data_IF_591970067685
#
_entry.id   IF_591970067685
#
_cell.length_a   1.000
_cell.length_b   1.000
_cell.length_c   1.000
_cell.angle_alpha   90.00
_cell.angle_beta   90.00
_cell.angle_gamma   90.00
#
_symmetry.space_group_name_H-M   'P 1'
#
loop_
_entity.id
_entity.type
_entity.pdbx_description
1 polymer ?
#
# COMPACT_ATOMS: atom_id res chain seq x y z
N UNK A 1 15.41 -16.32 -15.45
CA UNK A 1 14.79 -15.37 -14.37
C UNK A 1 14.60 -13.88 -13.85
N UNK A 2 14.28 -13.20 -13.93
CA UNK A 2 14.51 -11.88 -13.42
C UNK A 2 14.53 -11.70 -12.51
N UNK A 3 15.52 -11.17 -11.26
CA UNK A 3 15.61 -10.98 -10.44
C UNK A 3 13.99 -9.91 -10.12
N UNK A 4 13.89 -10.10 -8.81
CA UNK A 4 12.32 -9.18 -8.54
C UNK A 4 13.23 -7.51 -8.27
N UNK A 5 14.33 -7.14 -8.03
CA UNK A 5 14.94 -5.82 -7.93
C UNK A 5 15.49 -5.84 -9.14
N UNK A 6 15.23 -6.71 -10.32
CA UNK A 6 15.35 -6.50 -11.73
C UNK A 6 14.18 -5.80 -12.79
N UNK A 7 13.12 -6.35 -11.77
CA UNK A 7 11.71 -5.84 -12.47
C UNK A 7 11.61 -4.36 -12.02
N UNK A 8 11.73 -3.85 -10.31
CA UNK A 8 11.52 -2.63 -10.16
C UNK A 8 12.90 -1.51 -10.73
N UNK A 9 13.88 -1.73 -11.15
CA UNK A 9 14.86 -1.08 -11.25
C UNK A 9 14.65 -1.17 -13.00
N UNK A 10 13.71 -1.46 -14.20
CA UNK A 10 13.02 -1.67 -15.17
C UNK A 10 11.79 -0.30 -15.08
N UNK A 11 11.06 -0.68 -14.17
CA UNK A 11 9.84 0.44 -13.80
C UNK A 11 10.27 1.72 -13.18
N UNK A 12 11.44 1.85 -12.85
CA UNK A 12 12.16 3.08 -12.00
C UNK A 12 12.56 3.67 -13.59
N UNK A 13 13.16 3.27 -14.73
CA UNK A 13 13.50 3.90 -15.86
C UNK A 13 12.74 3.70 -16.71
N UNK A 14 11.31 3.45 -17.05
CA UNK A 14 10.45 3.42 -17.27
C UNK A 14 9.53 4.98 -16.96
N UNK A 15 9.57 5.18 -15.59
CA UNK A 15 9.00 6.35 -14.84
C UNK A 15 9.88 7.32 -15.44
N UNK A 16 11.37 7.34 -15.53
CA UNK A 16 12.24 8.50 -15.66
C UNK A 16 12.49 8.66 -17.45
N UNK A 17 12.25 7.38 -18.00
CA UNK A 17 11.72 7.93 -19.52
C UNK A 17 10.97 8.49 -20.22
N UNK A 18 9.67 8.15 -19.28
CA UNK A 18 8.36 8.71 -19.42
C UNK A 18 8.23 10.33 -19.48
N UNK A 19 8.79 10.71 -18.08
CA UNK A 19 9.07 11.82 -17.67
C UNK A 19 9.67 12.70 -18.50
N UNK A 20 10.93 12.37 -19.01
CA UNK A 20 11.74 12.84 -20.17
C UNK A 20 11.26 13.73 -21.47
N UNK A 21 10.73 12.09 -21.98
CA UNK A 21 9.51 12.36 -23.17
C UNK A 21 8.48 12.93 -22.98
N UNK A 22 7.51 13.57 -21.65
CA UNK A 22 6.57 14.36 -21.64
C UNK A 22 6.51 15.74 -21.56
N UNK A 23 8.71 15.80 -20.76
CA UNK A 23 8.81 17.40 -20.83
C UNK A 23 9.16 17.77 -22.37
N UNK A 24 10.13 16.96 -23.21
CA UNK A 24 10.53 17.48 -24.79
C UNK A 24 8.87 17.41 -25.19
N UNK A 25 7.83 16.66 -25.25
CA UNK A 25 7.06 16.45 -25.91
C UNK A 25 5.62 17.91 -25.87
N UNK A 26 5.80 18.55 -24.60
CA UNK A 26 5.37 19.63 -24.10
C UNK A 26 5.87 21.05 -24.99
N UNK A 27 7.27 20.52 -25.76
CA UNK A 27 7.97 21.67 -26.27
C UNK A 27 7.87 21.52 -27.62
N UNK A 28 7.28 20.59 -28.44
CA UNK A 28 6.94 20.28 -29.83
C UNK A 28 5.57 20.34 -30.22
N UNK A 29 5.87 21.73 -31.55
CA UNK A 29 3.82 21.36 -32.03
C UNK A 29 3.66 20.53 -33.58
N UNK A 30 2.53 19.40 -33.01
CA UNK A 30 2.50 18.97 -34.09
C UNK A 30 3.37 17.62 -34.48
N UNK A 31 2.47 16.97 -33.42
CA UNK A 31 2.73 15.48 -33.45
C UNK A 31 1.99 14.38 -34.55
N UNK A 32 2.53 13.51 -34.86
CA UNK A 32 2.15 12.24 -35.62
C UNK A 32 1.62 11.34 -34.46
N UNK A 33 0.64 10.51 -34.89
CA UNK A 33 0.12 9.67 -33.90
C UNK A 33 -0.23 8.25 -34.69
N UNK A 34 0.35 6.90 -34.19
CA UNK A 34 0.07 5.72 -35.48
C UNK A 34 -0.82 5.26 -34.71
N UNK A 35 -2.41 4.92 -35.49
CA UNK A 35 -2.99 4.65 -34.68
C UNK A 35 -4.06 3.56 -35.82
N UNK A 36 -4.98 3.12 -35.60
CA UNK A 36 -5.83 2.24 -35.61
C UNK A 36 -7.39 2.58 -35.71
N UNK A 37 -8.52 3.15 -36.19
CA UNK A 37 -9.71 3.79 -35.92
C UNK A 37 -10.50 1.92 -36.17
N UNK A 38 -11.42 2.04 -35.05
CA UNK A 38 -12.47 0.54 -35.26
C UNK A 38 -13.63 1.30 -35.07
N UNK A 39 -14.65 1.00 -35.87
CA UNK A 39 -16.04 1.35 -35.66
C UNK A 39 -16.89 0.04 -34.82
N UNK A 40 -17.01 0.44 -33.49
CA UNK A 40 -17.83 -0.40 -32.78
C UNK A 40 -19.40 0.09 -32.82
N UNK A 41 -19.99 -1.04 -32.43
CA UNK A 41 -21.66 -1.32 -32.19
C UNK A 41 -22.25 -0.57 -30.82
N UNK A 42 -23.24 -0.34 -30.35
CA UNK A 42 -23.83 0.43 -29.37
C UNK A 42 -23.61 0.08 -27.34
N UNK A 43 -22.87 0.46 -26.99
CA UNK A 43 -22.45 1.15 -26.10
C UNK A 43 -23.21 1.55 -24.90
N UNK A 44 -24.25 1.39 -25.10
CA UNK A 44 -25.26 2.15 -24.52
C UNK A 44 -25.19 1.85 -22.80
N UNK A 45 -24.31 0.65 -22.62
CA UNK A 45 -24.36 0.35 -21.28
C UNK A 45 -23.17 1.06 -20.59
N UNK A 46 -22.10 1.40 -20.94
CA UNK A 46 -21.20 2.42 -20.44
C UNK A 46 -21.57 3.78 -20.17
N UNK A 47 -22.71 4.11 -20.90
CA UNK A 47 -23.46 5.23 -20.45
C UNK A 47 -23.92 5.00 -19.36
N UNK A 48 -25.15 4.29 -19.38
CA UNK A 48 -25.45 4.15 -17.85
C UNK A 48 -24.37 3.56 -16.56
N UNK A 49 -22.99 3.30 -16.56
CA UNK A 49 -22.00 2.85 -15.91
C UNK A 49 -21.84 4.35 -15.13
N UNK A 50 -21.47 4.93 -16.64
CA UNK A 50 -20.97 6.79 -15.88
C UNK A 50 -22.01 7.46 -15.04
N UNK A 51 -23.23 7.31 -15.52
CA UNK A 51 -24.24 8.67 -14.94
C UNK A 51 -24.21 8.11 -13.04
N UNK A 52 -24.44 6.57 -13.42
CA UNK A 52 -24.11 5.77 -11.97
C UNK A 52 -23.08 5.90 -10.93
N UNK A 53 -21.77 5.86 -11.74
CA UNK A 53 -20.76 6.92 -11.30
C UNK A 53 -20.71 7.80 -10.59
N UNK A 54 -21.06 9.05 -11.48
CA UNK A 54 -21.12 10.48 -10.74
C UNK A 54 -22.05 10.23 -9.25
N UNK A 55 -23.10 9.95 -9.63
CA UNK A 55 -23.71 9.79 -8.24
C UNK A 55 -23.35 8.76 -7.29
N UNK A 56 -22.76 7.42 -7.47
CA UNK A 56 -21.79 6.94 -6.43
C UNK A 56 -20.89 7.63 -6.02
N UNK A 57 -20.24 8.24 -7.07
CA UNK A 57 -18.88 8.39 -6.09
C UNK A 57 -18.76 10.26 -5.39
N UNK A 58 -20.00 10.67 -6.03
CA UNK A 58 -20.60 12.17 -4.52
C UNK A 58 -21.28 11.50 -3.52
N UNK A 59 -21.95 10.57 -3.83
CA UNK A 59 -22.87 10.21 -2.69
C UNK A 59 -22.14 9.24 -1.53
N UNK A 60 -20.40 8.67 -2.14
CA UNK A 60 -20.01 7.58 -1.06
C UNK A 60 -18.76 8.53 -0.94
N UNK A 61 -18.56 9.67 -1.20
CA UNK A 61 -17.17 10.43 -0.21
C UNK A 61 -17.34 11.28 0.77
N UNK A 62 -17.33 11.08 1.89
CA UNK A 62 -17.25 11.83 3.20
C UNK A 62 -17.28 13.13 2.79
N UNK A 63 -16.45 13.89 1.77
CA UNK A 63 -15.85 14.78 1.76
C UNK A 63 -16.06 15.65 -0.40
N UNK A 64 -15.74 16.52 -0.23
CA UNK A 64 -15.67 17.41 -1.29
C UNK A 64 -14.53 16.53 -2.12
N UNK A 65 -14.64 15.53 -2.97
CA UNK A 65 -13.42 15.38 -3.57
C UNK A 65 -13.15 16.05 -4.95
N UNK A 66 -13.89 17.31 -5.55
CA UNK A 66 -13.85 17.25 -6.27
C UNK A 66 -12.92 18.47 -6.71
N UNK A 67 -12.39 18.73 -6.05
CA UNK A 67 -10.77 19.57 -6.27
C UNK A 67 -9.69 18.85 -6.45
N UNK A 68 -9.53 17.62 -6.07
CA UNK A 68 -8.56 16.99 -6.83
C UNK A 68 -7.70 16.53 -8.27
N UNK A 69 -6.52 16.78 -8.43
CA UNK A 69 -6.30 16.05 -10.21
C UNK A 69 -6.80 14.94 -10.54
N UNK A 70 -7.03 13.92 -9.88
CA UNK A 70 -7.21 12.49 -9.59
C UNK A 70 -8.76 12.81 -10.45
N UNK A 71 -9.37 13.08 -9.61
CA UNK A 71 -10.52 13.33 -9.73
C UNK A 71 -11.15 14.22 -10.89
N UNK A 72 -10.46 15.42 -11.09
CA UNK A 72 -10.52 15.91 -12.28
C UNK A 72 -10.13 15.38 -13.80
N UNK A 73 -9.25 14.69 -14.04
CA UNK A 73 -8.47 13.94 -15.39
C UNK A 73 -9.96 12.96 -15.25
N UNK A 74 -10.48 12.20 -14.12
CA UNK A 74 -11.38 10.82 -14.31
C UNK A 74 -12.20 11.13 -15.14
N UNK A 75 -13.36 12.85 -14.64
CA UNK A 75 -14.27 13.39 -14.63
C UNK A 75 -14.15 13.67 -16.11
N UNK A 76 -12.96 14.37 -16.59
CA UNK A 76 -12.52 14.81 -18.25
C UNK A 76 -12.42 13.68 -18.83
N UNK A 77 -11.70 12.88 -18.57
CA UNK A 77 -11.31 11.62 -19.81
C UNK A 77 -13.07 11.05 -19.98
N UNK A 78 -13.99 10.86 -18.91
CA UNK A 78 -15.46 10.09 -19.16
C UNK A 78 -15.68 10.87 -20.22
N UNK A 79 -16.03 12.49 -19.79
CA UNK A 79 -16.73 13.12 -20.74
C UNK A 79 -16.36 13.08 -21.84
N UNK A 80 -15.09 13.31 -22.50
CA UNK A 80 -14.41 13.15 -23.74
C UNK A 80 -14.32 11.49 -24.40
N UNK A 81 -14.67 11.06 -23.51
CA UNK A 81 -14.57 9.13 -24.10
C UNK A 81 -16.15 9.25 -24.51
N UNK A 82 -17.31 9.85 -24.08
CA UNK A 82 -18.48 9.94 -24.65
C UNK A 82 -18.58 11.03 -25.47
N UNK A 83 -18.19 11.31 -26.34
CA UNK A 83 -19.02 12.42 -26.76
C UNK A 83 -18.39 12.06 -28.59
N UNK A 84 -18.31 10.51 -28.57
CA UNK A 84 -17.93 9.84 -29.80
C UNK A 84 -18.14 8.19 -29.71
N UNK A 85 -18.96 7.97 -30.59
CA UNK A 85 -18.65 6.81 -30.98
C UNK A 85 -17.73 6.03 -31.52
N UNK A 86 -16.90 6.58 -32.44
CA UNK A 86 -15.67 6.34 -32.90
C UNK A 86 -14.70 6.24 -31.70
N UNK A 87 -13.45 4.70 -32.01
CA UNK A 87 -12.56 4.60 -31.25
C UNK A 87 -11.35 4.55 -31.73
N UNK A 88 -10.24 5.19 -31.20
CA UNK A 88 -8.89 4.99 -32.03
C UNK A 88 -7.77 4.19 -30.83
N UNK A 89 -7.46 3.16 -31.19
CA UNK A 89 -6.78 2.58 -30.39
C UNK A 89 -5.21 2.52 -30.83
N UNK A 90 -4.45 2.83 -29.88
CA UNK A 90 -3.00 3.14 -30.53
C UNK A 90 -2.10 2.31 -29.92
N UNK A 91 -0.80 1.90 -30.55
CA UNK A 91 0.54 0.88 -30.54
C UNK A 91 0.88 1.05 -28.85
N UNK A 92 1.25 -0.19 -28.18
CA UNK A 92 1.88 -0.08 -26.77
C UNK A 92 3.12 0.01 -26.72
N UNK A 93 3.29 1.47 -27.14
CA UNK A 93 4.52 1.85 -27.60
C UNK A 93 4.87 3.34 -26.72
N UNK A 94 5.73 3.55 -26.03
CA UNK A 94 5.83 4.57 -24.44
C UNK A 94 5.66 6.28 -25.58
N UNK A 95 6.30 5.81 -26.95
CA UNK A 95 6.43 7.52 -27.59
C UNK A 95 4.75 7.65 -27.91
N UNK A 96 4.10 7.02 -28.36
CA UNK A 96 2.69 6.58 -28.88
C UNK A 96 1.75 6.65 -27.43
N UNK A 97 1.74 6.20 -26.53
CA UNK A 97 1.13 6.48 -25.83
C UNK A 97 1.02 7.55 -24.64
N UNK A 98 2.59 8.13 -24.46
CA UNK A 98 2.56 9.86 -24.29
C UNK A 98 1.83 10.69 -25.14
N UNK A 99 1.86 10.53 -26.36
CA UNK A 99 1.37 11.26 -27.54
C UNK A 99 -0.52 11.22 -26.92
N UNK A 100 -1.11 9.59 -26.58
CA UNK A 100 -2.31 9.48 -26.19
C UNK A 100 -2.83 10.26 -25.03
N UNK A 101 -2.15 10.16 -23.89
CA UNK A 101 -1.69 11.03 -22.81
C UNK A 101 -2.09 12.44 -22.91
N UNK A 102 -1.02 12.80 -23.66
CA UNK A 102 -1.06 14.78 -23.86
C UNK A 102 -2.60 14.94 -24.34
N UNK A 103 -2.65 14.35 -25.67
CA UNK A 103 -3.82 14.69 -26.44
C UNK A 103 -5.28 14.79 -25.44
N UNK A 104 -5.31 13.24 -24.65
CA UNK A 104 -6.24 12.89 -24.15
C UNK A 104 -6.71 14.39 -22.73
N UNK A 105 -5.66 14.70 -22.39
CA UNK A 105 -5.75 15.61 -21.07
C UNK A 105 -5.28 17.25 -21.46
N UNK A 106 -4.86 17.49 -22.44
CA UNK A 106 -4.09 18.61 -22.69
C UNK A 106 -3.88 18.99 -24.28
N UNK A 107 -4.68 18.11 -25.16
CA UNK A 107 -4.74 18.17 -26.49
C UNK A 107 -5.90 19.46 -26.82
N UNK A 108 -5.79 19.86 -28.21
CA UNK A 108 -6.75 20.80 -28.39
C UNK A 108 -7.83 20.63 -29.67
N UNK A 109 -7.04 19.32 -29.98
CA UNK A 109 -8.67 18.56 -31.33
C UNK A 109 -9.62 17.83 -30.33
N UNK A 110 -10.80 18.31 -30.24
CA UNK A 110 -11.63 17.47 -29.74
C UNK A 110 -11.87 16.18 -30.21
N UNK A 111 -12.07 16.54 -31.62
CA UNK A 111 -12.13 14.95 -32.01
C UNK A 111 -11.38 14.06 -31.91
N UNK A 112 -10.25 14.10 -31.95
CA UNK A 112 -9.06 13.21 -32.12
C UNK A 112 -8.66 12.44 -30.37
N UNK A 113 -8.75 13.84 -29.56
CA UNK A 113 -9.06 13.74 -27.87
C UNK A 113 -10.27 12.65 -27.49
N UNK A 114 -11.34 12.60 -28.64
CA UNK A 114 -12.86 12.09 -27.95
C UNK A 114 -12.44 9.97 -28.34
N UNK A 115 -12.05 9.95 -29.73
CA UNK A 115 -11.94 9.08 -29.92
C UNK A 115 -10.74 8.01 -29.24
N UNK A 116 -9.70 8.74 -29.19
CA UNK A 116 -8.06 8.34 -28.41
C UNK A 116 -8.91 7.94 -27.15
N UNK A 117 -9.38 8.73 -26.39
CA UNK A 117 -10.47 8.37 -24.87
C UNK A 117 -11.11 7.23 -24.92
N UNK A 118 -12.31 7.32 -25.83
CA UNK A 118 -12.97 5.87 -26.23
C UNK A 118 -12.02 4.79 -26.39
N UNK A 119 -10.79 4.67 -27.34
CA UNK A 119 -10.21 3.74 -27.75
C UNK A 119 -9.46 3.13 -26.22
N UNK A 120 -9.25 4.20 -25.09
CA UNK A 120 -8.53 4.18 -23.90
C UNK A 120 -9.94 3.26 -23.21
N UNK A 121 -11.01 3.85 -22.69
CA UNK A 121 -11.93 3.38 -22.17
C UNK A 121 -12.25 1.66 -22.52
N UNK A 122 -12.27 1.62 -24.15
CA UNK A 122 -12.55 0.33 -24.38
C UNK A 122 -11.34 -0.58 -24.01
N UNK A 123 -10.10 -0.40 -24.26
CA UNK A 123 -8.74 -1.48 -24.02
C UNK A 123 -9.06 -1.87 -22.33
N UNK A 124 -9.46 -0.75 -21.56
CA UNK A 124 -10.03 -1.10 -20.09
C UNK A 124 -10.43 -1.90 -19.80
N UNK A 125 -12.65 -2.26 -20.62
CA UNK A 125 -13.38 -3.32 -20.67
C UNK A 125 -12.54 -4.31 -21.00
N UNK A 126 -11.71 -4.21 -22.34
CA UNK A 126 -10.89 -5.62 -22.98
C UNK A 126 -10.16 -6.04 -21.68
N UNK A 127 -9.60 -5.69 -20.72
CA UNK A 127 -8.61 -5.78 -19.96
C UNK A 127 -7.32 -5.71 -20.64
N UNK A 128 -6.90 -4.75 -21.44
CA UNK A 128 -5.91 -5.14 -22.53
C UNK A 128 -4.81 -3.26 -22.16
N UNK A 129 -3.81 -4.14 -20.97
CA UNK A 129 -3.24 -2.89 -20.13
C UNK A 129 -2.03 -2.88 -21.04
N UNK A 130 -1.98 -1.36 -21.69
CA UNK A 130 -0.44 -1.30 -21.73
C UNK A 130 1.03 -1.26 -20.63
N UNK A 131 1.98 -2.35 -21.53
CA UNK A 131 3.10 -2.39 -21.06
C UNK A 131 4.23 -1.45 -21.19
N UNK A 132 4.23 -0.64 -21.98
CA UNK A 132 4.69 0.45 -22.58
C UNK A 132 4.32 1.64 -21.69
N UNK A 133 3.88 1.93 -20.38
CA UNK A 133 3.34 2.61 -19.72
C UNK A 133 3.96 2.74 -17.90
N UNK A 134 4.23 3.71 -17.34
CA UNK A 134 4.37 4.00 -15.80
C UNK A 134 3.37 3.50 -15.10
N UNK A 135 3.17 2.46 -14.02
CA UNK A 135 2.25 2.96 -13.38
C UNK A 135 1.70 4.06 -12.75
N UNK A 136 2.58 5.19 -12.57
CA UNK A 136 2.43 6.10 -11.84
C UNK A 136 1.68 7.14 -13.47
N UNK A 137 1.32 7.08 -14.30
CA UNK A 137 0.93 7.66 -15.46
C UNK A 137 -0.57 8.22 -15.07
N UNK A 138 -0.84 9.26 -15.57
CA UNK A 138 -2.48 9.58 -15.84
C UNK A 138 -3.23 8.50 -17.02
N UNK A 139 -2.33 8.17 -17.77
CA UNK A 139 -3.06 6.72 -18.69
C UNK A 139 -3.51 5.77 -17.35
N UNK A 140 -2.31 5.48 -16.62
CA UNK A 140 -2.85 3.82 -15.96
C UNK A 140 -3.33 4.40 -14.80
N UNK A 141 -3.88 5.54 -14.02
CA UNK A 141 -4.24 6.05 -13.25
C UNK A 141 -6.14 6.02 -13.53
N UNK A 142 -5.98 6.66 -14.59
CA UNK A 142 -7.45 6.40 -15.27
C UNK A 142 -7.88 4.80 -16.08
N UNK A 143 -7.12 3.89 -16.13
CA UNK A 143 -7.54 2.46 -16.52
C UNK A 143 -7.59 2.03 -14.94
N UNK A 144 -7.19 2.50 -13.61
CA UNK A 144 -7.45 1.92 -12.50
C UNK A 144 -8.57 2.55 -11.89
N UNK A 145 -9.08 3.97 -12.51
CA UNK A 145 -10.14 4.39 -11.82
C UNK A 145 -11.53 3.79 -12.43
N UNK A 146 -11.10 3.48 -14.04
CA UNK A 146 -12.91 3.24 -14.72
C UNK A 146 -12.48 1.44 -14.06
N UNK A 147 -11.45 0.80 -14.23
CA UNK A 147 -11.77 -0.96 -13.53
C UNK A 147 -12.68 -0.79 -12.20
N UNK A 148 -12.26 0.07 -10.91
CA UNK A 148 -12.78 0.24 -10.00
C UNK A 148 -14.24 0.64 -10.22
N UNK A 149 -14.59 1.30 -10.92
CA UNK A 149 -15.78 2.14 -11.48
C UNK A 149 -16.43 1.17 -11.84
N UNK A 150 -16.29 0.36 -13.15
CA UNK A 150 -16.95 -1.00 -13.23
C UNK A 150 -17.00 -1.88 -12.23
N UNK A 151 -16.59 -2.54 -11.05
CA UNK A 151 -16.32 -2.95 -10.30
C UNK A 151 -17.82 -2.72 -9.64
N UNK A 152 -18.13 -1.34 -8.83
CA UNK A 152 -18.86 -0.45 -8.06
C UNK A 152 -19.98 -0.82 -8.97
N UNK A 153 -20.19 -0.51 -10.52
CA UNK A 153 -21.45 -0.95 -11.08
C UNK A 153 -21.71 -2.05 -11.03
N UNK A 154 -20.78 -3.39 -11.04
CA UNK A 154 -21.23 -4.54 -10.75
C UNK A 154 -21.59 -4.79 -9.33
N UNK A 155 -21.02 -4.86 -8.82
CA UNK A 155 -21.58 -4.98 -7.05
C UNK A 155 -22.61 -3.68 -7.06
N UNK A 156 -23.05 -3.09 -7.51
CA UNK A 156 -24.31 -2.53 -7.27
C UNK A 156 -25.98 -3.26 -8.09
N UNK A 157 -25.47 -3.59 -9.36
CA UNK A 157 -26.38 -4.19 -9.90
C UNK A 157 -26.83 -5.55 -9.75
N UNK A 158 -25.60 -6.29 -8.97
CA UNK A 158 -25.96 -7.48 -8.01
C UNK A 158 -27.08 -7.92 -7.45
N UNK A 159 -27.74 -6.72 -7.21
CA UNK A 159 -28.54 -7.33 -6.11
C UNK A 159 -27.90 -7.19 -4.68
N UNK A 160 -26.73 -7.54 -4.44
CA UNK A 160 -26.33 -7.16 -2.68
C UNK A 160 -26.64 -6.09 -2.24
N UNK A 161 -27.25 -6.50 -1.04
CA UNK A 161 -26.97 -5.23 -0.26
C UNK A 161 -25.78 -4.39 0.03
N UNK A 162 -24.78 -3.81 -0.31
CA UNK A 162 -23.83 -3.00 -0.44
C UNK A 162 -23.91 -2.33 0.16
N UNK A 163 -23.74 -1.95 1.77
CA UNK A 163 -23.17 -1.02 2.67
C UNK A 163 -21.65 -0.56 2.04
N UNK A 164 -22.11 0.75 1.35
CA UNK A 164 -21.39 1.88 0.20
C UNK A 164 -20.38 2.48 1.90
N UNK A 165 -20.77 2.35 2.86
CA UNK A 165 -20.10 3.24 3.87
C UNK A 165 -19.37 1.75 5.20
N UNK A 166 -18.34 2.31 5.12
CA UNK A 166 -17.21 3.06 4.74
C UNK A 166 -15.92 2.41 3.33
N UNK A 167 -16.75 2.88 2.55
CA UNK A 167 -15.94 3.12 1.38
C UNK A 167 -15.29 4.04 1.21
N UNK A 168 -13.71 3.88 0.98
CA UNK A 168 -13.07 4.72 0.97
C UNK A 168 -12.41 4.50 -0.16
N UNK A 169 -11.62 6.00 -1.13
CA UNK A 169 -11.21 5.78 -2.22
C UNK A 169 -10.19 6.79 -2.39
N UNK A 170 -9.14 6.27 -3.05
CA UNK A 170 -7.95 7.11 -3.04
C UNK A 170 -8.06 9.11 -3.29
N UNK A 171 -9.38 9.49 -3.52
CA UNK A 171 -9.51 10.75 -3.74
C UNK A 171 -10.17 11.32 -2.46
N UNK A 172 -9.98 10.47 -1.26
CA UNK A 172 -10.69 11.02 0.10
C UNK A 172 -9.64 11.49 1.02
N UNK A 173 -9.61 12.35 1.56
CA UNK A 173 -8.53 12.97 2.29
C UNK A 173 -8.64 11.89 3.88
N UNK A 174 -7.62 11.43 3.75
CA UNK A 174 -7.19 9.85 4.77
C UNK A 174 -8.06 10.65 6.12
N UNK A 175 -7.03 11.36 6.42
CA UNK A 175 -7.48 12.24 8.09
C UNK A 175 -8.57 12.43 8.26
N UNK A 176 -9.60 12.55 7.05
CA UNK A 176 -11.16 12.80 7.72
C UNK A 176 -11.78 11.55 8.04
N UNK A 177 -11.70 10.76 7.14
CA UNK A 177 -11.87 9.13 7.42
C UNK A 177 -11.23 8.45 8.81
N UNK A 178 -9.96 9.25 9.10
CA UNK A 178 -9.60 8.96 10.44
C UNK A 178 -10.64 9.11 11.82
N UNK A 179 -10.87 10.57 11.15
CA UNK A 179 -11.25 11.11 12.01
C UNK A 179 -13.20 10.69 12.48
N UNK A 180 -13.57 10.12 11.36
CA UNK A 180 -15.12 9.69 11.34
C UNK A 180 -14.81 8.24 12.50
N UNK A 181 -14.15 7.62 12.10
CA UNK A 181 -13.19 6.36 12.91
C UNK A 181 -13.20 6.96 14.83
N UNK A 182 -12.40 7.77 14.74
CA UNK A 182 -12.12 8.23 15.89
C UNK A 182 -13.43 8.68 16.71
N UNK A 183 -14.44 9.47 16.08
CA UNK A 183 -15.67 9.39 15.80
C UNK A 183 -16.96 8.33 16.59
N UNK A 184 -16.19 7.44 15.99
CA UNK A 184 -16.80 6.52 15.70
C UNK A 184 -18.42 6.32 14.87
N UNK A 185 -18.34 6.90 14.14
CA UNK A 185 -18.85 7.23 12.92
C UNK A 185 -19.61 6.27 12.04
N UNK A 186 -18.46 5.04 12.12
CA UNK A 186 -18.53 3.86 11.27
C UNK A 186 -18.69 2.61 12.32
N UNK A 187 -19.77 1.58 12.05
CA UNK A 187 -19.87 0.48 12.72
C UNK A 187 -18.24 -0.47 12.26
N UNK A 188 -18.11 -0.94 13.34
CA UNK A 188 -16.91 -1.98 13.34
C UNK A 188 -15.35 -1.17 13.18
N UNK A 189 -14.05 -2.06 12.24
CA UNK A 189 -13.01 -2.11 12.39
C UNK A 189 -12.67 -1.89 11.45
N UNK A 190 -13.29 -1.51 9.76
CA UNK A 190 -12.80 -1.92 8.50
C UNK A 190 -13.33 -0.82 7.54
N UNK A 191 -13.15 -0.24 6.97
CA UNK A 191 -13.10 0.27 5.22
C UNK A 191 -12.95 -0.80 4.74
N UNK A 192 -13.64 0.13 3.26
CA UNK A 192 -13.23 -1.12 1.78
C UNK A 192 -13.33 -0.35 0.36
N UNK A 193 -12.72 -0.81 -0.09
CA UNK A 193 -11.79 0.15 -1.48
C UNK A 193 -11.71 -0.59 -2.85
N UNK A 194 -12.58 -0.95 -3.90
CA UNK A 194 -12.34 -1.55 -4.77
C UNK A 194 -10.59 -1.07 -5.76
N UNK A 195 -9.93 0.13 -5.42
CA UNK A 195 -8.78 0.28 -5.44
C UNK A 195 -7.62 -0.79 -4.79
N UNK A 196 -6.91 -1.18 -5.17
CA UNK A 196 -5.58 -1.84 -4.78
C UNK A 196 -4.20 -0.90 -5.04
N UNK A 197 -3.72 -0.11 -4.51
CA UNK A 197 -2.94 0.82 -5.13
C UNK A 197 -1.61 1.40 -4.00
N UNK A 198 -0.58 1.26 -4.56
CA UNK A 198 0.50 1.45 -3.28
C UNK A 198 0.67 2.67 -2.63
N UNK A 199 0.23 3.37 -3.61
CA UNK A 199 0.10 5.07 -3.20
C UNK A 199 -1.05 5.48 -1.73
N UNK A 200 -1.99 4.24 -2.46
CA UNK A 200 -3.10 4.72 -1.76
C UNK A 200 -3.19 4.06 -0.16
N UNK A 201 -2.55 2.65 -0.54
CA UNK A 201 -2.12 2.00 0.90
C UNK A 201 -0.66 2.63 1.96
N UNK A 202 0.04 3.30 1.16
CA UNK A 202 0.78 3.82 2.12
C UNK A 202 0.45 5.24 2.07
N UNK A 203 -0.50 5.98 1.69
CA UNK A 203 -0.94 6.85 2.77
C UNK A 203 -2.05 6.45 3.64
N UNK A 204 -2.65 5.38 3.49
CA UNK A 204 -3.31 4.58 5.17
C UNK A 204 -2.34 3.98 5.73
N UNK A 205 -1.37 3.87 5.31
CA UNK A 205 -0.18 3.46 6.47
C UNK A 205 0.32 4.44 7.20
N UNK A 206 0.46 5.52 6.70
CA UNK A 206 1.00 6.80 7.30
C UNK A 206 -0.19 7.41 7.97
N UNK A 207 -1.45 6.53 7.95
CA UNK A 207 -2.37 7.55 8.94
C UNK A 207 -2.85 6.29 10.24
N UNK A 208 -1.90 5.03 10.20
CA UNK A 208 -2.47 4.11 11.13
C UNK A 208 -3.40 3.04 10.40
N UNK A 209 -3.90 2.87 9.41
CA UNK A 209 -5.02 1.63 9.16
C UNK A 209 -3.55 0.81 8.90
N UNK A 210 -4.17 -0.52 8.50
CA UNK A 210 -3.42 -1.81 8.33
C UNK A 210 -4.56 -2.53 6.94
N UNK A 211 -3.81 -2.16 5.88
CA UNK A 211 -4.32 -2.42 4.60
C UNK A 211 -4.46 -4.33 5.01
N UNK A 212 -5.46 -5.01 4.71
CA UNK A 212 -5.78 -5.88 4.27
C UNK A 212 -6.82 -5.94 3.67
N UNK A 213 -7.04 -7.20 2.79
CA UNK A 213 -7.62 -7.68 1.40
C UNK A 213 -8.64 -8.72 1.59
N UNK A 214 -9.27 -8.71 0.75
CA UNK A 214 -10.47 -9.86 0.74
C UNK A 214 -10.98 -10.04 -0.75
N UNK A 215 -11.14 -11.14 -1.53
CA UNK A 215 -11.14 -11.84 -2.77
C UNK A 215 -12.51 -12.31 -2.71
N UNK A 216 -13.51 -11.04 -3.67
CA UNK A 216 -14.96 -11.65 -3.95
C UNK A 216 -14.67 -12.78 -5.36
N UNK A 217 -15.40 -13.76 -5.37
CA UNK A 217 -15.13 -14.62 -6.09
C UNK A 217 -16.24 -14.77 -7.77
N UNK A 218 -17.68 -13.80 -7.46
CA UNK A 218 -18.31 -13.61 -8.06
C UNK A 218 -18.27 -12.99 -9.88
N UNK A 219 -17.05 -12.46 -9.62
CA UNK A 219 -16.56 -11.62 -11.34
C UNK A 219 -15.45 -12.30 -11.75
N UNK A 220 -15.32 -12.70 -13.18
CA UNK A 220 -14.64 -13.17 -14.19
C UNK A 220 -13.08 -13.37 -13.20
N UNK A 221 -12.99 -14.47 -12.86
CA UNK A 221 -11.69 -14.47 -11.48
C UNK A 221 -11.66 -14.35 -10.36
N UNK A 222 -12.53 -14.10 -10.32
CA UNK A 222 -12.47 -12.97 -8.97
C UNK A 222 -11.72 -12.03 -9.02
N UNK A 223 -12.21 -10.78 -7.88
CA UNK A 223 -11.65 -9.48 -7.59
C UNK A 223 -11.37 -9.44 -6.20
N UNK A 224 -9.78 -8.45 -6.19
CA UNK A 224 -9.35 -8.63 -4.75
C UNK A 224 -10.08 -7.02 -4.36
N UNK A 225 -10.53 -6.68 -3.00
CA UNK A 225 -10.86 -5.72 -2.95
C UNK A 225 -10.07 -5.24 -1.38
N UNK A 226 -9.63 -4.02 -1.02
CA UNK A 226 -8.96 -3.94 -0.09
C UNK A 226 -9.74 -3.36 1.04
N UNK A 227 -9.40 -3.69 2.04
CA UNK A 227 -10.08 -3.60 3.43
C UNK A 227 -9.29 -2.82 5.04
N UNK A 228 -9.06 -1.43 4.56
CA UNK A 228 -8.59 -0.90 5.38
C UNK A 228 -9.02 -0.72 6.89
N UNK A 229 -7.89 -1.26 8.38
CA UNK A 229 -8.23 -1.88 9.15
C UNK A 229 -7.77 -0.71 10.04
N UNK A 230 -8.71 0.03 10.97
CA UNK A 230 -9.08 0.78 12.27
C UNK A 230 -9.40 -0.07 13.20
N UNK A 231 -8.48 -0.84 14.06
CA UNK A 231 -9.21 -1.05 15.16
C UNK A 231 -9.90 -0.85 16.50
N UNK A 232 -11.08 -1.38 17.00
CA UNK A 232 -11.14 -0.62 18.03
C UNK A 232 -9.99 -0.55 19.10
N UNK A 233 -9.83 -1.45 19.25
CA UNK A 233 -8.59 -1.40 19.96
C UNK A 233 -7.12 -2.02 19.82
N UNK A 234 -6.00 -1.31 19.74
CA UNK A 234 -4.78 -1.80 19.56
C UNK A 234 -3.99 -2.32 20.54
N UNK A 235 -2.93 -3.22 20.12
CA UNK A 235 -1.99 -3.98 20.99
C UNK A 235 -0.30 -2.83 20.75
N UNK A 236 -0.38 -2.39 21.73
CA UNK A 236 0.96 -1.71 21.49
C UNK A 236 2.11 -1.61 22.54
N UNK A 237 3.03 -1.56 22.74
CA UNK A 237 4.62 -1.53 23.37
C UNK A 237 5.04 -0.44 23.44
N UNK A 238 5.83 0.11 24.18
CA UNK A 238 6.98 0.36 24.59
C UNK A 238 8.62 -0.43 24.18
N UNK A 239 9.04 -0.21 22.65
CA UNK A 239 9.81 -1.29 22.58
C UNK A 239 10.91 -1.81 24.14
N UNK A 240 11.51 -0.40 25.08
CA UNK A 240 11.92 -1.41 26.09
C UNK A 240 10.87 -2.23 27.15
N UNK A 241 9.88 -2.12 27.05
CA UNK A 241 8.93 -2.47 27.93
C UNK A 241 8.15 -4.15 27.51
N UNK A 242 9.19 -4.58 26.24
CA UNK A 242 8.73 -5.92 25.86
C UNK A 242 9.69 -6.63 27.00
N UNK A 243 8.74 -8.15 27.78
CA UNK A 243 8.80 -9.03 28.88
C UNK A 243 10.02 -10.40 28.09
N UNK A 244 11.09 -10.38 28.71
CA UNK A 244 11.91 -11.04 27.61
C UNK A 244 12.69 -12.25 29.01
N UNK A 245 11.78 -13.57 28.82
CA UNK A 245 12.16 -14.81 29.41
C UNK A 245 13.34 -15.37 29.51
N UNK A 246 13.57 -16.25 30.64
CA UNK A 246 15.06 -16.75 30.10
C UNK A 246 15.44 -17.86 29.24
N UNK A 247 14.01 -18.28 29.01
CA UNK A 247 13.87 -19.20 27.85
C UNK A 247 14.01 -18.86 26.30
N UNK A 248 13.41 -17.23 25.86
CA UNK A 248 13.61 -16.50 24.80
C UNK A 248 14.99 -16.04 24.82
N UNK A 249 15.53 -15.20 25.84
CA UNK A 249 17.17 -15.05 26.02
C UNK A 249 18.15 -16.29 25.57
N UNK A 250 18.03 -17.53 26.01
CA UNK A 250 18.77 -18.70 25.54
C UNK A 250 18.47 -18.90 23.99
N UNK A 251 17.49 -19.22 23.49
CA UNK A 251 17.19 -19.40 21.76
C UNK A 251 18.14 -18.60 21.21
N UNK A 252 18.01 -16.99 21.60
CA UNK A 252 18.96 -16.09 20.99
C UNK A 252 20.06 -16.42 20.32
N UNK A 253 20.56 -17.19 20.83
CA UNK A 253 22.47 -17.36 20.88
C UNK A 253 22.92 -18.00 19.23
N UNK A 254 22.16 -18.43 18.90
CA UNK A 254 22.40 -18.91 17.02
C UNK A 254 21.95 -18.49 16.03
N UNK A 255 21.27 -17.37 16.28
CA UNK A 255 20.16 -16.64 15.35
C UNK A 255 20.29 -15.46 15.31
N UNK A 256 20.79 -14.32 14.13
CA UNK A 256 21.19 -13.35 13.31
C UNK A 256 19.78 -12.35 13.00
N UNK A 257 19.68 -11.13 13.29
CA UNK A 257 18.55 -10.49 12.76
C UNK A 257 19.36 -9.42 11.68
N UNK A 258 18.41 -9.29 10.72
CA UNK A 258 18.92 -8.23 9.69
C UNK A 258 17.59 -7.66 9.44
N UNK A 259 17.74 -6.37 8.71
CA UNK A 259 16.71 -5.85 7.86
C UNK A 259 16.85 -5.32 6.70
N UNK A 260 15.86 -5.48 5.89
CA UNK A 260 15.65 -5.16 4.17
C UNK A 260 16.44 -5.95 3.29
N UNK A 261 17.06 -7.47 3.72
CA UNK A 261 17.91 -7.98 3.22
C UNK A 261 16.77 -9.31 2.42
N UNK A 262 16.03 -9.21 2.70
CA UNK A 262 15.06 -10.34 2.10
C UNK A 262 13.40 -10.18 1.86
N UNK A 263 13.18 -9.08 1.31
CA UNK A 263 11.83 -8.60 1.74
C UNK A 263 10.95 -9.95 0.80
N UNK A 264 10.68 -10.31 -0.47
CA UNK A 264 10.19 -11.11 -1.03
C UNK A 264 10.16 -12.47 -0.35
N UNK A 265 11.56 -12.89 0.24
CA UNK A 265 11.56 -13.95 0.90
C UNK A 265 10.54 -14.26 2.15
N UNK A 266 10.48 -13.28 2.78
CA UNK A 266 9.37 -12.81 3.90
C UNK A 266 8.31 -12.31 3.47
N UNK A 267 7.78 -11.87 2.32
CA UNK A 267 6.69 -12.33 1.86
C UNK A 267 5.56 -13.51 1.37
N UNK A 268 6.68 -14.24 1.24
CA UNK A 268 6.72 -15.81 0.89
C UNK A 268 6.68 -16.56 2.04
N UNK A 269 7.68 -15.98 2.80
CA UNK A 269 7.13 -17.21 4.61
C UNK A 269 6.14 -16.20 5.13
N UNK A 270 5.65 -15.70 5.02
CA UNK A 270 3.83 -15.28 5.18
C UNK A 270 2.99 -15.92 4.50
N UNK A 271 3.05 -16.16 3.67
CA UNK A 271 1.82 -16.62 2.74
C UNK A 271 1.87 -18.19 2.67
N UNK A 272 3.32 -18.98 2.88
CA UNK A 272 4.07 -20.43 2.89
C UNK A 272 2.63 -20.57 4.69
N UNK A 273 2.74 -19.46 5.64
CA UNK A 273 1.97 -20.25 6.67
C UNK A 273 0.74 -19.93 7.20
N UNK A 274 0.77 -18.56 5.97
CA UNK A 274 -0.99 -18.46 6.46
C UNK A 274 -1.54 -18.52 5.24
N UNK A 275 -1.43 -19.00 4.30
CA UNK A 275 -1.89 -18.53 2.95
C UNK A 275 -2.49 -17.63 2.35
N UNK A 276 -2.69 -17.27 1.10
CA UNK A 276 -3.30 -15.84 0.51
C UNK A 276 -4.27 -14.91 0.99
N UNK A 277 -4.51 -15.71 2.60
CA UNK A 277 -6.06 -14.94 3.07
C UNK A 277 -6.66 -13.08 2.96
N UNK A 278 -5.57 -12.42 2.49
CA UNK A 278 -5.10 -11.45 2.68
C UNK A 278 -3.67 -10.35 2.15
N UNK A 279 -3.22 -11.83 2.08
CA UNK A 279 -1.78 -11.07 1.06
C UNK A 279 -2.00 -11.40 -0.32
N UNK A 280 -3.12 -11.23 -1.00
CA UNK A 280 -3.16 -11.61 -2.81
C UNK A 280 -2.19 -11.09 -3.50
N UNK A 281 -1.85 -11.98 -4.75
CA UNK A 281 -0.67 -11.57 -5.29
C UNK A 281 -0.48 -9.68 -5.60
N UNK A 282 -1.91 -9.41 -5.62
CA UNK A 282 -2.45 -7.86 -5.97
C UNK A 282 -1.49 -6.88 -4.72
N UNK A 283 -2.27 -7.24 -3.88
CA UNK A 283 -1.51 -6.96 -2.38
C UNK A 283 0.24 -6.80 -2.18
N UNK A 284 0.71 -8.03 -2.40
CA UNK A 284 1.83 -8.26 -2.46
C UNK A 284 2.80 -7.06 -3.67
N UNK A 285 2.15 -7.01 -4.89
CA UNK A 285 2.68 -6.44 -5.50
C UNK A 285 3.05 -5.11 -5.46
N UNK A 286 1.85 -4.41 -4.66
CA UNK A 286 2.00 -2.90 -4.25
C UNK A 286 2.81 -2.77 -2.90
N UNK A 287 2.53 -3.80 -2.11
CA UNK A 287 3.64 -3.77 -1.14
C UNK A 287 5.16 -3.57 -1.69
N UNK A 288 5.43 -4.70 -2.78
CA UNK A 288 7.29 -4.46 -3.05
C UNK A 288 6.46 -3.13 -3.95
N UNK A 289 6.44 -2.43 -4.18
CA UNK A 289 6.26 -0.91 -5.05
C UNK A 289 5.81 -0.10 -4.35
N UNK A 290 5.90 -0.45 -2.79
CA UNK A 290 6.14 0.75 -1.87
C UNK A 290 7.49 0.21 -1.27
N UNK A 291 7.59 -0.51 -1.24
CA UNK A 291 9.56 -1.16 -0.65
C UNK A 291 10.24 -0.65 -1.14
N UNK A 292 10.34 -1.10 -2.81
CA UNK A 292 11.32 -1.01 -3.84
C UNK A 292 11.36 0.27 -4.46
N UNK A 293 10.36 0.81 -4.32
CA UNK A 293 9.70 2.55 -5.57
C UNK A 293 8.90 3.42 -4.88
N UNK A 294 9.65 3.86 -3.80
CA UNK A 294 8.95 4.14 -3.06
C UNK A 294 8.51 5.91 -3.29
N UNK A 295 9.38 6.88 -4.39
CA UNK A 295 9.52 7.72 -5.30
C UNK A 295 7.86 7.67 -5.75
N UNK A 296 7.34 6.43 -6.39
CA UNK A 296 6.67 6.28 -7.31
C UNK A 296 4.64 6.34 -6.51
N UNK A 297 5.14 5.94 -5.01
CA UNK A 297 4.14 6.07 -3.93
C UNK A 297 3.92 7.31 -3.56
N UNK A 298 4.72 8.87 -3.88
CA UNK A 298 4.78 9.66 -3.45
C UNK A 298 5.07 9.45 -1.57
N UNK A 299 6.16 8.65 -1.56
CA UNK A 299 6.39 9.02 -0.20
C UNK A 299 7.44 9.69 -0.29
N UNK A 300 7.57 10.29 1.29
CA UNK A 300 8.06 11.56 1.26
C UNK A 300 8.48 11.52 2.87
N UNK A 301 7.95 10.52 3.30
CA UNK A 301 8.48 10.14 4.63
C UNK A 301 7.45 8.90 5.42
N UNK A 302 8.23 8.03 5.66
CA UNK A 302 7.59 6.82 6.14
C UNK A 302 8.47 5.38 5.43
N UNK A 303 8.72 3.97 5.70
CA UNK A 303 8.86 3.27 4.53
C UNK A 303 8.38 1.88 5.29
N UNK A 304 8.20 0.60 4.12
CA UNK A 304 7.77 -0.68 4.30
C UNK A 304 9.10 -1.23 4.82
N UNK A 305 9.51 -2.20 5.59
CA UNK A 305 10.59 -2.72 5.74
C UNK A 305 10.52 -3.92 5.79
N UNK A 306 11.58 -5.33 5.78
CA UNK A 306 11.19 -6.67 5.73
C UNK A 306 12.49 -6.39 7.37
N UNK A 307 11.79 -7.56 8.18
CA UNK A 307 12.90 -7.86 9.63
C UNK A 307 13.36 -9.06 8.99
N UNK A 308 14.32 -9.88 8.98
CA UNK A 308 15.03 -11.37 9.08
C UNK A 308 15.77 -11.99 10.18
N UNK A 309 15.17 -12.91 10.58
CA UNK A 309 16.01 -14.11 11.00
C UNK A 309 16.30 -15.00 10.95
N UNK A 310 17.58 -15.56 10.53
CA UNK A 310 18.63 -16.18 10.09
C UNK A 310 19.07 -17.05 11.26
N UNK A 311 19.30 -18.38 10.52
CA UNK A 311 20.08 -19.43 11.50
C UNK A 311 20.88 -20.27 10.72
N UNK A 312 21.81 -20.14 10.89
CA UNK A 312 22.94 -21.45 9.79
C UNK A 312 23.02 -20.89 8.35
N UNK A 313 22.74 -19.47 8.12
CA UNK A 313 22.38 -19.18 6.59
C UNK A 313 20.85 -19.67 5.84
N UNK A 314 19.98 -19.98 7.05
CA UNK A 314 18.57 -19.90 6.73
C UNK A 314 17.77 -18.79 7.08
N UNK A 315 16.52 -18.38 6.49
CA UNK A 315 15.60 -17.92 7.08
C UNK A 315 14.39 -18.74 7.53
N UNK A 316 14.97 -18.17 8.90
CA UNK A 316 14.03 -18.99 10.14
C UNK A 316 12.59 -18.18 10.61
N UNK A 317 12.69 -16.99 10.44
CA UNK A 317 11.71 -16.20 11.08
C UNK A 317 11.77 -14.77 9.92
N UNK A 318 10.57 -13.56 9.79
CA UNK A 318 10.42 -12.43 9.23
C UNK A 318 9.25 -12.05 9.43
N UNK A 319 9.19 -10.50 9.40
CA UNK A 319 7.98 -9.89 9.31
C UNK A 319 8.13 -8.33 8.41
N UNK A 320 7.27 -8.16 8.02
CA UNK A 320 7.01 -6.86 7.14
C UNK A 320 6.41 -5.76 8.29
N UNK A 321 6.67 -4.65 7.88
CA UNK A 321 6.80 -3.48 9.13
C UNK A 321 6.66 -2.11 8.52
N UNK A 322 5.64 -1.30 9.17
CA UNK A 322 5.79 0.03 8.27
C UNK A 322 6.44 1.03 9.58
N UNK A 323 7.36 1.39 8.71
CA UNK A 323 7.52 3.14 9.66
C UNK A 323 7.33 4.71 9.93
N UNK A 324 7.08 5.08 10.68
CA UNK A 324 6.36 6.23 10.51
C UNK A 324 6.48 7.27 11.48
N UNK A 325 7.66 8.32 11.24
CA UNK A 325 8.25 8.57 12.13
C UNK A 325 8.70 7.82 13.43
N UNK A 326 8.73 8.09 14.90
CA UNK A 326 8.48 7.14 15.58
C UNK A 326 8.29 6.04 16.23
N UNK A 327 7.14 5.69 15.14
CA UNK A 327 6.12 4.85 15.22
C UNK A 327 6.57 3.69 14.20
N UNK A 328 7.00 1.94 14.45
CA UNK A 328 7.10 1.03 14.06
C UNK A 328 5.35 0.15 13.84
N UNK A 329 4.90 -0.30 12.82
CA UNK A 329 3.72 -0.90 12.57
C UNK A 329 4.06 -2.07 12.33
N UNK A 330 3.89 -3.22 12.97
CA UNK A 330 3.98 -4.77 12.80
C UNK A 330 3.02 -5.03 12.07
N UNK A 331 2.79 -5.40 10.59
CA UNK A 331 2.12 -5.44 9.61
C UNK A 331 1.20 -6.93 9.91
N UNK A 332 2.64 -8.05 9.63
CA UNK A 332 2.79 -9.55 9.36
C UNK A 332 3.74 -10.23 9.44
N UNK A 333 4.15 -11.53 9.94
CA UNK A 333 4.91 -12.41 9.94
C UNK A 333 5.03 -13.74 9.98
N UNK A 334 6.32 -14.51 10.10
CA UNK A 334 6.43 -15.85 9.95
C UNK A 334 7.13 -16.29 10.94
N UNK A 335 7.34 -17.65 11.55
CA UNK A 335 8.45 -18.39 12.19
C UNK A 335 8.66 -19.97 11.42
N UNK A 336 9.50 -20.70 11.47
CA UNK A 336 9.75 -21.65 11.10
C UNK A 336 10.30 -22.38 12.00
N UNK A 337 10.89 -21.97 13.03
CA UNK A 337 11.49 -22.78 13.86
C UNK A 337 10.94 -22.39 15.22
N UNK A 338 11.06 -23.58 16.47
CA UNK A 338 10.88 -22.50 17.69
C UNK A 338 11.46 -21.68 18.27
N UNK A 339 10.73 -20.72 18.98
CA UNK A 339 11.53 -19.55 19.87
C UNK A 339 12.23 -18.40 18.45
N UNK A 340 12.39 -19.04 17.47
CA UNK A 340 12.36 -17.71 16.46
C UNK A 340 11.47 -16.70 16.29
N UNK A 341 10.07 -16.48 16.29
CA UNK A 341 9.40 -15.11 16.46
C UNK A 341 9.74 -14.63 17.85
N UNK A 342 10.19 -15.24 18.42
CA UNK A 342 10.47 -14.35 19.84
C UNK A 342 11.61 -13.91 19.89
N UNK A 343 12.62 -14.77 19.50
CA UNK A 343 13.94 -14.22 19.21
C UNK A 343 13.45 -13.16 18.50
N UNK A 344 13.07 -12.91 17.30
CA UNK A 344 12.49 -11.79 16.13
C UNK A 344 11.99 -10.51 16.99
N UNK A 345 11.03 -10.61 17.75
CA UNK A 345 10.12 -9.63 18.62
C UNK A 345 11.34 -8.94 19.65
N UNK A 346 12.82 -9.92 20.27
CA UNK A 346 13.46 -9.12 21.00
C UNK A 346 14.38 -8.51 20.05
N UNK A 347 14.75 -8.85 19.33
CA UNK A 347 16.02 -8.52 18.24
C UNK A 347 15.17 -6.82 17.82
N UNK A 348 14.35 -7.17 17.26
CA UNK A 348 13.54 -5.70 16.95
C UNK A 348 13.06 -4.98 18.28
N UNK A 349 12.71 -5.32 19.45
CA UNK A 349 12.48 -4.13 20.80
C UNK A 349 14.06 -3.98 20.72
N UNK A 350 14.91 -4.43 20.50
CA UNK A 350 16.08 -3.78 20.81
C UNK A 350 16.73 -2.63 19.91
N UNK A 351 16.39 -3.05 18.61
CA UNK A 351 16.75 -2.27 17.47
C UNK A 351 15.59 -0.53 17.58
N UNK A 352 14.86 -1.16 18.09
CA UNK A 352 13.74 -0.19 18.06
C UNK A 352 13.93 0.91 19.00
N UNK A 353 14.47 0.00 20.17
CA UNK A 353 14.99 1.03 21.05
C UNK A 353 16.17 2.05 21.21
N UNK A 354 16.90 1.30 20.66
CA UNK A 354 18.64 2.12 20.47
C UNK A 354 18.41 3.22 19.65
N UNK A 355 17.22 2.72 18.23
CA UNK A 355 17.01 3.89 17.06
C UNK A 355 15.73 4.94 17.70
N UNK A 356 15.90 4.90 19.41
CA UNK A 356 14.28 5.89 19.73
C UNK A 356 13.05 5.74 19.01
N UNK A 357 12.83 4.48 18.73
CA UNK A 357 11.29 4.41 18.43
C UNK A 357 10.35 4.85 20.18
N UNK A 358 9.32 5.00 19.85
CA UNK A 358 8.48 5.81 20.82
C UNK A 358 6.84 4.03 21.03
N UNK A 359 6.88 4.13 20.10
CA UNK A 359 5.63 2.92 19.81
C UNK A 359 5.71 2.21 18.76
N UNK A 360 6.37 1.08 19.31
CA UNK A 360 5.49 -0.28 18.87
C UNK A 360 4.52 -1.07 18.57
N UNK A 361 3.50 -0.42 17.33
CA UNK A 361 2.11 -1.41 17.04
C UNK A 361 2.31 -2.77 16.52
N UNK A 362 1.56 -3.56 17.24
CA UNK A 362 1.77 -4.77 16.81
C UNK A 362 0.30 -5.26 16.47
N UNK A 363 -0.92 -4.63 16.06
CA UNK A 363 -1.97 -5.61 15.56
C UNK A 363 -3.04 -5.63 16.41
N UNK A 364 -4.02 -6.06 16.29
CA UNK A 364 -4.82 -6.75 16.79
C UNK A 364 -4.25 -7.80 17.93
N UNK A 365 -5.31 -7.84 18.99
CA UNK A 365 -4.90 -8.19 20.41
C UNK A 365 -4.87 -9.75 20.28
N UNK A 366 -3.41 -10.23 20.85
CA UNK A 366 -3.49 -12.03 20.66
C UNK A 366 -2.76 -11.98 21.95
N UNK A 367 -3.17 -13.15 22.45
CA UNK A 367 -2.71 -13.00 23.99
C UNK A 367 -1.08 -13.64 24.78
N UNK A 368 -0.31 -13.66 23.55
CA UNK A 368 1.15 -13.75 23.10
C UNK A 368 1.40 -12.46 23.54
N UNK A 369 0.87 -11.78 22.89
CA UNK A 369 1.47 -10.13 22.69
C UNK A 369 1.32 -9.48 24.14
N UNK A 370 -0.02 -9.99 24.75
CA UNK A 370 0.13 -9.39 26.24
C UNK A 370 0.87 -9.68 27.44
N UNK A 371 1.24 -11.05 27.07
CA UNK A 371 2.22 -11.92 27.47
C UNK A 371 3.46 -11.23 27.64
N UNK A 372 3.83 -10.40 26.54
CA UNK A 372 4.79 -10.03 25.81
C UNK A 372 5.44 -8.08 26.31
N UNK A 373 4.25 -8.10 27.54
CA UNK A 373 3.95 -6.80 28.26
C UNK A 373 3.38 -6.28 27.24
N UNK A 374 2.88 -6.02 25.87
CA UNK A 374 1.97 -5.28 25.23
C UNK A 374 0.58 -4.86 25.73
N UNK A 375 0.38 -3.51 25.58
CA UNK A 375 -0.85 -2.80 26.33
C UNK A 375 -2.22 -3.02 25.37
N UNK A 376 -3.00 -2.84 25.75
CA UNK A 376 -4.47 -2.53 24.64
C UNK A 376 -4.77 -1.35 24.86
N UNK A 377 -4.77 -0.67 23.69
CA UNK A 377 -5.36 1.00 23.62
C UNK A 377 -6.05 1.47 23.02
N UNK A 378 -7.36 2.03 23.66
CA UNK A 378 -8.51 2.38 22.46
C UNK A 378 -8.17 3.23 21.29
N UNK A 379 -9.42 2.94 20.34
CA UNK A 379 -8.66 3.59 19.09
C UNK A 379 -8.32 5.17 19.33
N UNK A 380 -9.14 5.53 19.93
CA UNK A 380 -9.07 7.34 20.51
C UNK A 380 -7.36 7.47 20.89
N UNK A 381 -7.28 6.71 21.76
CA UNK A 381 -6.09 6.82 22.85
C UNK A 381 -4.65 6.27 21.48
N UNK A 382 -4.86 5.44 20.84
CA UNK A 382 -4.09 4.96 19.99
C UNK A 382 -3.78 6.14 19.15
N UNK A 383 -4.69 6.82 18.50
CA UNK A 383 -4.73 7.83 17.22
C UNK A 383 -3.53 8.60 17.88
N UNK A 384 -3.87 9.06 19.39
CA UNK A 384 -3.26 10.15 19.89
C UNK A 384 -1.82 10.20 20.03
N UNK A 385 -1.38 8.82 20.76
CA UNK A 385 0.23 8.45 20.61
C UNK A 385 0.73 7.95 19.51
N UNK A 386 0.00 7.50 18.38
CA UNK A 386 0.50 7.27 17.00
C UNK A 386 0.81 8.69 16.30
N UNK A 387 -0.29 9.75 16.45
CA UNK A 387 0.20 10.68 15.72
C UNK A 387 1.44 11.36 16.76
N UNK A 388 1.31 11.60 17.73
CA UNK A 388 2.75 11.93 18.41
C UNK A 388 4.00 11.35 17.71
N UNK A 389 4.03 9.58 18.09
CA UNK A 389 5.18 9.66 17.43
C UNK A 389 5.50 9.49 15.83
N UNK A 390 4.65 9.58 15.10
CA UNK A 390 4.83 9.72 13.88
C UNK A 390 5.09 11.18 13.44
N UNK A 391 5.57 12.31 14.33
CA UNK A 391 5.71 13.63 14.31
C UNK A 391 7.65 13.58 14.81
N UNK A 392 7.96 12.70 15.06
CA UNK A 392 9.57 12.34 15.06
C UNK A 392 10.09 11.65 14.09
N UNK A 393 11.10 12.10 13.19
CA UNK A 393 11.32 11.42 12.08
C UNK A 393 12.70 10.46 12.50
N UNK A 394 12.39 9.10 12.42
CA UNK A 394 13.14 7.89 12.71
C UNK A 394 13.77 7.10 11.50
N UNK A 395 14.74 6.69 11.67
CA UNK A 395 15.21 5.29 10.50
C UNK A 395 15.49 4.05 11.15
N UNK A 396 14.88 3.21 10.74
CA UNK A 396 14.86 1.75 11.10
C UNK A 396 16.26 1.33 10.44
N UNK A 397 17.32 1.28 11.35
CA UNK A 397 18.40 0.43 11.29
C UNK A 397 19.24 -0.08 12.37
N UNK A 398 20.00 -1.30 11.73
CA UNK A 398 20.79 -1.79 13.04
C UNK A 398 21.50 -0.85 13.51
N UNK A 399 21.71 -0.55 15.28
CA UNK A 399 22.80 0.85 15.32
C UNK A 399 24.26 -0.16 14.87
N UNK A 400 25.00 0.93 14.50
CA UNK A 400 26.47 0.58 13.79
C UNK A 400 26.86 0.15 14.68
N UNK A 401 27.33 -0.30 15.92
CA UNK A 401 27.75 -0.99 17.02
C UNK A 401 27.60 -2.04 16.85
N UNK A 402 26.44 -2.66 16.82
CA UNK A 402 25.89 -3.87 16.12
C UNK A 402 25.63 -4.60 14.91
N UNK A 403 26.26 -3.95 13.78
CA UNK A 403 26.07 -3.74 12.19
C UNK A 403 26.46 -5.65 11.45
N UNK A 404 27.35 -6.12 12.48
CA UNK A 404 28.12 -7.24 11.75
C UNK A 404 26.45 -8.41 12.49
N UNK A 405 26.16 -9.53 11.31
CA UNK A 405 25.74 -10.28 11.78
C UNK A 405 25.67 -11.13 13.13
N UNK A 406 26.86 -11.02 13.03
CA UNK A 406 27.44 -11.72 14.37
C UNK A 406 27.63 -11.04 15.79
N UNK A 407 26.90 -9.97 15.93
CA UNK A 407 26.74 -8.91 17.01
C UNK A 407 25.32 -8.89 17.43
N UNK A 408 24.44 -9.69 17.07
CA UNK A 408 22.88 -9.90 17.45
C UNK A 408 22.88 -10.33 19.08
N UNK A 409 23.80 -11.21 19.43
CA UNK A 409 23.55 -11.49 20.65
C UNK A 409 24.17 -9.90 21.56
N UNK A 410 25.02 -9.52 20.98
CA UNK A 410 25.63 -8.06 22.05
C UNK A 410 24.80 -7.02 22.07
N UNK A 411 24.09 -6.91 20.72
CA UNK A 411 23.05 -6.28 20.71
C UNK A 411 21.53 -6.80 21.77
N UNK A 412 21.06 -8.05 22.35
CA UNK A 412 20.15 -8.36 23.26
C UNK A 412 20.52 -8.23 24.20
N UNK A 413 22.46 -8.43 24.68
CA UNK A 413 22.93 -7.69 26.12
C UNK A 413 23.10 -6.95 26.20
N UNK A 414 23.21 -5.61 25.75
CA UNK A 414 23.23 -4.68 25.75
C UNK A 414 21.79 -3.76 25.89
N UNK A 415 20.51 -4.11 25.33
CA UNK A 415 19.51 -3.79 25.54
C UNK A 415 19.01 -4.54 26.93
N UNK A 416 19.36 -5.93 27.29
CA UNK A 416 19.15 -6.25 28.91
C UNK A 416 19.44 -5.49 29.55
N UNK A 417 20.98 -4.75 29.32
CA UNK A 417 21.26 -4.07 30.60
C UNK A 417 20.93 -2.34 30.54
N UNK A 418 20.10 -2.40 29.39
CA UNK A 418 19.04 -1.16 29.28
C UNK A 418 18.08 -1.33 30.21
N UNK A 419 17.77 -2.39 29.99
CA UNK A 419 16.29 -3.46 30.91
C UNK A 419 16.25 -3.17 32.46
N UNK A 420 17.18 -3.85 32.90
CA UNK A 420 17.85 -3.70 34.52
C UNK A 420 18.31 -2.18 34.98
N UNK A 421 18.78 -1.53 33.68
CA UNK A 421 19.05 0.04 34.65
C UNK A 421 17.38 0.60 34.91
N UNK A 422 16.97 0.82 34.24
CA UNK A 422 15.70 1.49 34.40
C UNK A 422 14.40 0.33 35.10
N UNK A 423 14.71 -0.37 35.54
CA UNK A 423 14.18 -1.04 37.06
C UNK A 423 14.47 -1.28 38.16
N UNK A 424 15.73 -0.70 38.00
CA UNK A 424 16.19 -0.29 39.13
C UNK A 424 16.20 1.10 39.71
N UNK A 425 16.29 2.14 38.58
CA UNK A 425 15.86 3.63 38.94
C UNK A 425 14.34 3.58 39.03
N UNK A 426 13.18 2.71 38.78
CA UNK A 426 12.03 2.47 38.77
C UNK A 426 11.85 2.01 40.24
N UNK A 427 12.31 1.58 40.79
CA UNK A 427 12.46 0.68 42.36
C UNK A 427 13.13 1.66 43.43
N UNK A 428 13.73 2.83 43.18
CA UNK A 428 14.35 3.50 43.87
C UNK A 428 12.92 5.14 43.81
#
# INVERSE_FOLDING_TARGET
>A
MTSTEDVWEREKSLSREWNSYLEDLARCKGIELVSRNLGFGDIRSVLKALKFTESILSDACLQEISHTNRWKNLVKFLKISNSTEECMFVEDRMDQQIKRQVEIFHGNDPELSSKLAKGLLLSCILQIIPNSVPWNSDVMQVLRDVDAIFTLLMLSESGCSLNFNPLVLPYNKIESIVSAFKLDLFPGETCWSPYVEGDFMFRLLCEGFIPIAIKIEWIMDGKVILMPKMHNYRCCIKPLEIVMTKKGKRCAKDMNVTLNCAFNEVLNGIVEQHGENWLYPEIRREFERIYYAPESVGATSGSLNSVEVWKDGVLVAGEIGFVVGSAYTSISGFHKLPSSGTFQMYALAAILHFQSFELWDLGMILPYKLTMGAKTVGRREFLEVFYEARSTERILEIPAEFASPTDTLDLIQAFCKEQNIRKNEGSA
#
